data_IF_868703687282
#
_entry.id   IF_868703687282
#
_cell.length_a   1.000
_cell.length_b   1.000
_cell.length_c   1.000
_cell.angle_alpha   90.00
_cell.angle_beta   90.00
_cell.angle_gamma   90.00
#
_symmetry.space_group_name_H-M   'P 1'
#
loop_
_entity.id
_entity.type
_entity.pdbx_description
1 polymer ?
#
# COMPACT_ATOMS: atom_id res chain seq x y z
N UNK A 1 -9.43 13.70 -32.16
CA UNK A 1 -10.55 14.01 -31.13
C UNK A 1 -10.13 15.49 -30.13
N UNK A 2 -11.07 15.97 -29.90
CA UNK A 2 -10.65 16.78 -28.96
C UNK A 2 -10.83 16.44 -27.69
N UNK A 3 -9.73 16.92 -26.79
CA UNK A 3 -9.44 16.36 -25.44
C UNK A 3 -10.61 17.25 -24.29
N UNK A 4 -11.85 15.63 -24.42
CA UNK A 4 -12.54 16.41 -23.15
C UNK A 4 -12.11 17.44 -22.00
N UNK A 5 -13.29 18.39 -22.13
CA UNK A 5 -13.03 19.55 -20.91
C UNK A 5 -13.30 18.64 -19.28
N UNK A 6 -13.08 19.41 -18.71
CA UNK A 6 -12.90 19.01 -17.35
C UNK A 6 -14.44 19.07 -16.86
N UNK A 7 -15.18 20.28 -17.54
CA UNK A 7 -16.81 20.05 -17.27
C UNK A 7 -17.50 19.53 -18.16
N UNK A 8 -17.25 19.17 -19.21
CA UNK A 8 -17.72 17.48 -19.91
C UNK A 8 -17.51 16.10 -18.92
N UNK A 9 -16.62 16.43 -18.73
CA UNK A 9 -16.05 14.64 -17.73
C UNK A 9 -17.01 15.10 -16.57
N UNK A 10 -16.58 15.87 -15.74
CA UNK A 10 -17.91 16.21 -14.76
C UNK A 10 -19.38 15.91 -15.07
N UNK A 11 -20.08 16.53 -15.95
CA UNK A 11 -20.94 16.26 -16.45
C UNK A 11 -21.36 14.97 -16.60
N UNK A 12 -20.69 14.27 -17.48
CA UNK A 12 -20.57 12.96 -17.82
C UNK A 12 -20.80 11.70 -16.58
N UNK A 13 -19.64 11.84 -15.93
CA UNK A 13 -19.73 11.37 -14.67
C UNK A 13 -21.00 11.53 -13.93
N UNK A 14 -21.30 12.59 -13.47
CA UNK A 14 -22.60 13.03 -12.60
C UNK A 14 -23.99 12.46 -13.50
N UNK A 15 -23.98 12.31 -15.10
CA UNK A 15 -25.53 11.63 -15.66
C UNK A 15 -25.11 10.27 -15.45
N UNK A 16 -24.35 9.95 -15.48
CA UNK A 16 -24.21 8.16 -15.43
C UNK A 16 -24.05 7.92 -13.87
N UNK A 17 -24.00 8.72 -12.76
CA UNK A 17 -24.35 8.84 -11.32
C UNK A 17 -25.85 8.84 -11.43
N UNK A 18 -26.17 9.42 -11.48
CA UNK A 18 -28.12 10.11 -11.50
C UNK A 18 -28.82 8.96 -12.61
N UNK A 19 -28.43 8.19 -13.19
CA UNK A 19 -28.49 6.91 -14.18
C UNK A 19 -28.77 6.12 -13.14
N UNK A 20 -27.97 6.05 -12.10
CA UNK A 20 -27.78 4.70 -11.30
C UNK A 20 -26.64 4.02 -11.46
N UNK A 21 -25.83 4.23 -12.64
CA UNK A 21 -24.57 3.63 -12.61
C UNK A 21 -23.55 3.44 -11.37
N UNK A 22 -22.87 2.28 -11.01
CA UNK A 22 -22.17 2.04 -10.47
C UNK A 22 -20.52 1.75 -10.81
N UNK A 23 -20.64 0.70 -12.59
CA UNK A 23 -19.35 0.73 -12.60
C UNK A 23 -18.88 2.11 -13.62
N UNK A 24 -18.28 2.83 -13.29
CA UNK A 24 -17.73 4.04 -14.03
C UNK A 24 -16.68 3.80 -14.55
N UNK A 25 -16.37 4.33 -16.29
CA UNK A 25 -15.17 3.94 -16.24
C UNK A 25 -14.93 5.32 -17.36
N UNK A 26 -13.59 5.36 -17.03
CA UNK A 26 -13.22 6.54 -17.47
C UNK A 26 -12.24 6.69 -18.52
N UNK A 27 -12.05 7.58 -19.59
CA UNK A 27 -10.41 7.30 -20.38
C UNK A 27 -9.71 8.90 -20.38
N UNK A 28 -8.88 9.02 -19.59
CA UNK A 28 -7.97 10.00 -19.88
C UNK A 28 -6.89 10.08 -20.51
N UNK A 29 -6.24 11.26 -20.82
CA UNK A 29 -5.03 11.67 -21.39
C UNK A 29 -4.24 11.31 -20.69
N UNK A 30 -3.14 10.67 -21.60
CA UNK A 30 -1.47 10.51 -20.48
C UNK A 30 -0.96 11.15 -19.59
N UNK A 31 -1.38 12.56 -19.81
CA UNK A 31 -0.73 13.72 -19.15
C UNK A 31 -1.96 14.13 -18.18
N UNK A 32 -2.87 13.58 -18.27
CA UNK A 32 -4.28 14.26 -17.02
C UNK A 32 -3.90 14.63 -15.85
N UNK A 33 -4.08 15.63 -15.44
CA UNK A 33 -3.50 16.62 -14.43
C UNK A 33 -4.46 16.59 -13.28
N UNK A 34 -4.58 17.45 -12.19
CA UNK A 34 -5.13 17.27 -10.95
C UNK A 34 -6.80 18.18 -11.42
N UNK A 35 -6.81 18.57 -12.44
CA UNK A 35 -8.07 19.26 -12.61
C UNK A 35 -8.95 18.51 -13.24
N UNK A 36 -8.62 17.40 -14.44
CA UNK A 36 -9.15 16.57 -14.45
C UNK A 36 -9.85 15.51 -13.52
N UNK A 37 -8.84 14.98 -12.58
CA UNK A 37 -8.77 14.47 -11.59
C UNK A 37 -9.94 15.10 -10.45
N UNK A 38 -9.78 16.18 -10.58
CA UNK A 38 -10.88 16.65 -9.21
C UNK A 38 -12.55 16.91 -9.95
N UNK A 39 -12.73 17.14 -11.30
CA UNK A 39 -13.71 16.80 -11.90
C UNK A 39 -14.61 15.82 -11.54
N UNK A 40 -13.44 13.90 -11.77
CA UNK A 40 -14.09 13.40 -11.49
C UNK A 40 -14.88 13.31 -9.74
N UNK A 41 -13.67 13.17 -8.66
CA UNK A 41 -13.89 13.56 -7.47
C UNK A 41 -15.30 14.62 -6.93
N UNK A 42 -15.38 15.30 -7.73
CA UNK A 42 -16.61 16.47 -7.42
C UNK A 42 -17.74 15.81 -7.70
N UNK A 43 -17.74 14.81 -8.42
CA UNK A 43 -18.79 13.82 -9.34
C UNK A 43 -19.13 12.87 -8.32
N UNK A 44 -18.43 12.19 -8.25
CA UNK A 44 -18.48 10.78 -6.97
C UNK A 44 -18.74 11.69 -5.61
N UNK A 45 -18.53 12.57 -5.30
CA UNK A 45 -18.53 12.64 -3.46
C UNK A 45 -20.01 13.58 -3.28
N UNK A 46 -20.93 13.50 -4.81
CA UNK A 46 -22.30 13.80 -4.69
C UNK A 46 -23.03 12.83 -4.11
N UNK A 47 -22.64 11.49 -4.44
CA UNK A 47 -23.21 9.71 -4.39
C UNK A 47 -23.32 9.62 -2.61
N UNK A 48 -22.44 10.24 -1.78
CA UNK A 48 -21.97 10.10 -0.31
C UNK A 48 -22.94 11.12 0.23
N UNK A 49 -23.47 10.48 1.44
CA UNK A 49 -24.53 11.06 2.44
C UNK A 49 -23.81 12.51 2.67
N UNK A 50 -24.26 14.04 2.58
CA UNK A 50 -23.47 15.18 3.08
C UNK A 50 -23.72 15.03 4.79
N UNK A 51 -24.48 14.66 5.39
CA UNK A 51 -24.84 14.85 6.86
C UNK A 51 -23.57 13.58 7.28
N UNK A 52 -22.98 12.65 6.78
CA UNK A 52 -21.97 11.85 7.53
C UNK A 52 -20.95 12.46 7.91
N UNK A 53 -19.88 12.66 8.46
CA UNK A 53 -18.96 12.84 9.28
C UNK A 53 -18.34 12.28 8.86
N UNK A 54 -16.38 12.41 9.15
CA UNK A 54 -15.23 12.07 8.58
C UNK A 54 -15.39 10.62 8.95
N UNK A 55 -15.19 10.17 10.19
CA UNK A 55 -15.61 9.31 10.88
C UNK A 55 -16.16 8.06 10.84
N UNK A 56 -17.50 8.52 10.38
CA UNK A 56 -18.77 7.34 10.10
C UNK A 56 -18.32 7.19 8.74
N UNK A 57 -17.65 8.35 7.42
CA UNK A 57 -17.48 7.68 6.29
C UNK A 57 -16.37 6.94 6.56
N UNK A 58 -15.28 6.58 6.92
CA UNK A 58 -13.63 5.55 7.52
C UNK A 58 -14.35 4.66 8.36
N UNK A 59 -15.11 4.23 8.89
CA UNK A 59 -15.22 3.08 9.93
C UNK A 59 -16.55 2.38 9.33
N UNK A 60 -17.89 3.45 9.08
CA UNK A 60 -18.81 2.72 8.78
C UNK A 60 -19.50 2.46 7.45
N UNK A 61 -19.11 3.77 6.57
CA UNK A 61 -19.55 3.63 4.84
C UNK A 61 -18.81 2.70 4.80
N UNK A 62 -19.78 2.20 3.18
CA UNK A 62 -19.42 1.56 2.55
C UNK A 62 -19.79 2.13 1.26
N UNK A 63 -18.29 2.51 0.36
CA UNK A 63 -18.65 2.40 -1.30
C UNK A 63 -19.47 1.73 -2.04
N UNK A 64 -19.85 2.34 -3.16
CA UNK A 64 -20.90 1.72 -4.13
C UNK A 64 -20.56 1.48 -5.27
N UNK A 65 -19.59 2.65 -5.82
CA UNK A 65 -18.87 2.76 -7.06
C UNK A 65 -17.45 2.22 -7.46
N UNK A 66 -17.72 1.43 -8.13
CA UNK A 66 -16.51 0.86 -9.02
C UNK A 66 -15.98 1.36 -10.21
N UNK A 67 -14.91 2.08 -9.81
CA UNK A 67 -14.23 2.83 -10.71
C UNK A 67 -13.10 2.37 -11.45
N UNK A 68 -13.03 2.88 -12.79
CA UNK A 68 -11.84 2.17 -13.89
C UNK A 68 -10.97 3.41 -14.77
N UNK A 69 -10.04 3.63 -14.44
CA UNK A 69 -9.32 4.72 -14.95
C UNK A 69 -8.49 4.24 -15.84
N UNK A 70 -8.48 4.46 -17.12
CA UNK A 70 -7.64 4.37 -18.28
C UNK A 70 -6.70 5.51 -18.69
N UNK A 71 -5.74 5.27 -19.28
CA UNK A 71 -5.02 6.21 -20.32
C UNK A 71 -3.99 7.04 -19.36
N UNK A 72 -4.63 7.62 -18.22
CA UNK A 72 -3.44 8.45 -17.97
C UNK A 72 -2.82 7.59 -17.09
N UNK A 73 -1.29 8.45 -16.53
CA UNK A 73 -0.17 7.69 -16.04
C UNK A 73 0.23 7.70 -14.54
N UNK A 74 -0.35 9.05 -14.69
CA UNK A 74 -0.01 9.28 -12.89
C UNK A 74 -1.39 9.86 -12.20
N UNK A 75 -2.14 8.75 -11.24
CA UNK A 75 -2.65 9.95 -10.40
C UNK A 75 -2.51 10.98 -9.31
N UNK A 76 -2.45 12.05 -9.14
CA UNK A 76 -2.26 13.06 -8.55
C UNK A 76 -2.20 12.78 -6.79
N UNK A 77 -1.43 13.26 -5.80
CA UNK A 77 -1.31 13.37 -4.46
C UNK A 77 -2.54 13.98 -4.10
N UNK A 78 -3.26 13.31 -2.97
CA UNK A 78 -4.60 13.46 -2.43
C UNK A 78 -5.79 13.59 -3.18
N UNK A 79 -5.53 12.81 -3.71
CA UNK A 79 -7.04 12.95 -5.37
C UNK A 79 -8.47 12.14 -4.69
N UNK A 80 -8.31 11.09 -4.26
CA UNK A 80 -9.28 10.45 -3.36
C UNK A 80 -9.05 10.13 -1.68
N UNK A 81 -8.54 11.27 -1.22
CA UNK A 81 -8.46 11.34 0.10
C UNK A 81 -9.67 12.15 0.57
N UNK A 82 -10.30 11.07 1.97
CA UNK A 82 -11.09 11.05 2.81
C UNK A 82 -10.49 12.07 3.97
N UNK A 83 -10.40 13.73 3.99
CA UNK A 83 -10.34 14.51 4.75
C UNK A 83 -10.55 15.82 4.55
N UNK A 84 -11.94 16.31 5.27
CA UNK A 84 -12.05 17.44 4.96
C UNK A 84 -11.47 18.72 4.74
N UNK A 85 -10.77 18.96 5.71
CA UNK A 85 -9.25 19.91 5.92
C UNK A 85 -8.46 19.77 4.35
N UNK A 86 -8.10 18.44 3.96
CA UNK A 86 -7.01 18.57 2.86
C UNK A 86 -7.71 18.44 1.12
N UNK A 87 -8.82 18.11 1.10
CA UNK A 87 -9.58 17.81 -0.08
C UNK A 87 -11.02 18.42 0.32
N UNK A 88 -11.06 19.24 -0.35
CA UNK A 88 -12.81 19.73 -0.92
C UNK A 88 -13.79 18.67 -1.21
N UNK A 89 -13.25 17.81 -1.90
CA UNK A 89 -14.29 16.14 -2.59
C UNK A 89 -13.80 15.47 -1.92
N UNK A 90 -14.01 15.25 -0.71
CA UNK A 90 -12.96 14.16 0.33
C UNK A 90 -14.07 12.87 -0.02
N UNK A 91 -15.53 13.02 0.44
CA UNK A 91 -16.38 12.04 0.09
C UNK A 91 -15.76 11.26 -0.76
N UNK A 92 -15.21 11.91 -1.72
CA UNK A 92 -15.06 10.98 -3.28
C UNK A 92 -14.32 9.66 -3.35
N UNK A 93 -13.65 9.47 -2.09
CA UNK A 93 -12.56 8.51 -1.58
C UNK A 93 -13.33 7.24 -0.77
N UNK A 94 -14.61 7.56 0.01
CA UNK A 94 -15.79 7.16 0.23
C UNK A 94 -16.66 6.77 -0.56
N UNK A 95 -17.05 7.27 -1.76
CA UNK A 95 -18.06 6.31 -2.62
C UNK A 95 -17.35 5.69 -3.07
N UNK A 96 -16.04 5.10 -3.19
CA UNK A 96 -15.16 4.26 -3.90
C UNK A 96 -15.20 3.02 -3.28
N UNK A 97 -16.01 1.76 -4.10
CA UNK A 97 -16.16 0.17 -3.69
C UNK A 97 -15.05 -0.48 -4.21
N UNK A 98 -14.39 0.08 -5.38
CA UNK A 98 -13.21 -0.72 -6.18
C UNK A 98 -12.81 -0.02 -7.42
N UNK A 99 -11.18 0.38 -6.93
CA UNK A 99 -10.53 1.14 -8.28
C UNK A 99 -9.57 0.11 -8.96
N UNK A 100 -9.83 0.72 -10.15
CA UNK A 100 -8.95 -0.29 -11.91
C UNK A 100 -8.11 0.84 -12.26
N UNK A 101 -6.54 0.63 -12.14
CA UNK A 101 -6.11 2.01 -13.03
C UNK A 101 -5.22 1.05 -14.05
N UNK A 102 -5.61 1.26 -15.00
CA UNK A 102 -4.74 0.16 -16.59
C UNK A 102 -3.49 0.75 -16.79
N UNK A 103 -3.51 1.90 -16.46
CA UNK A 103 -2.41 2.91 -17.74
C UNK A 103 -1.44 3.16 -16.65
N UNK A 104 -1.61 3.86 -15.53
CA UNK A 104 -1.07 4.04 -13.93
C UNK A 104 0.23 3.57 -14.17
N UNK A 105 1.16 4.10 -13.70
CA UNK A 105 2.76 3.86 -13.40
C UNK A 105 3.22 4.37 -12.05
N UNK A 106 2.46 5.39 -11.50
CA UNK A 106 2.95 6.16 -10.76
C UNK A 106 1.46 6.40 -9.64
N UNK A 107 1.48 6.40 -8.48
CA UNK A 107 0.47 6.82 -7.39
C UNK A 107 1.26 8.14 -6.63
N UNK A 108 0.25 9.15 -6.57
CA UNK A 108 1.15 10.19 -5.96
C UNK A 108 0.48 10.00 -4.35
N UNK A 109 1.38 11.01 -3.34
CA UNK A 109 1.37 10.89 -2.22
C UNK A 109 0.00 10.78 -1.82
N UNK A 110 -0.54 9.93 -0.58
CA UNK A 110 -1.84 10.11 0.00
C UNK A 110 -3.30 9.87 -1.11
N UNK A 111 -2.75 9.65 -1.97
CA UNK A 111 -3.87 9.41 -3.56
C UNK A 111 -5.46 8.56 -3.48
N UNK A 112 -5.41 7.90 -2.41
CA UNK A 112 -6.58 7.37 -1.76
C UNK A 112 -6.56 6.96 -0.16
N UNK A 113 -5.43 7.97 0.90
CA UNK A 113 -5.84 8.19 2.00
C UNK A 113 -7.20 7.77 2.49
N UNK A 114 -7.41 6.83 3.41
CA UNK A 114 -8.34 6.39 4.05
C UNK A 114 -9.84 5.80 3.21
N UNK A 115 -9.42 5.58 1.89
CA UNK A 115 -10.76 5.15 1.10
C UNK A 115 -11.76 4.15 1.22
N UNK A 116 -12.79 4.03 1.01
CA UNK A 116 -13.64 2.93 1.94
C UNK A 116 -13.55 1.65 0.90
N UNK A 117 -12.56 1.36 -0.60
CA UNK A 117 -12.51 0.76 -1.17
C UNK A 117 -12.35 -0.72 -0.31
N UNK A 118 -12.68 -1.60 -1.18
CA UNK A 118 -12.40 -3.32 -0.66
C UNK A 118 -11.76 -3.88 -1.93
N UNK A 119 -11.49 -3.18 -2.93
CA UNK A 119 -10.68 -3.87 -4.12
C UNK A 119 -9.85 -2.73 -4.28
N UNK A 120 -8.25 -2.76 -4.72
CA UNK A 120 -7.71 -2.36 -5.11
C UNK A 120 -6.49 -2.49 -6.61
N UNK A 121 -6.90 -2.24 -8.22
CA UNK A 121 -6.24 -3.19 -9.15
C UNK A 121 -5.47 -2.23 -9.70
N UNK A 122 -3.93 -2.04 -10.01
CA UNK A 122 -2.79 -1.29 -10.72
C UNK A 122 -1.82 -2.31 -11.32
N UNK A 123 -2.29 -2.72 -12.93
CA UNK A 123 -1.22 -3.71 -13.14
C UNK A 123 0.18 -3.21 -13.96
N UNK A 124 0.05 -2.38 -13.79
CA UNK A 124 1.05 -1.38 -14.56
C UNK A 124 2.00 -0.51 -13.63
N UNK A 125 1.71 0.12 -12.51
CA UNK A 125 2.40 0.46 -11.34
C UNK A 125 3.50 0.19 -11.14
N UNK A 126 4.60 1.20 -11.49
CA UNK A 126 6.22 1.04 -10.73
C UNK A 126 6.30 1.31 -9.76
N UNK A 127 6.05 2.74 -9.16
CA UNK A 127 5.83 3.60 -8.12
C UNK A 127 4.81 3.99 -7.16
N UNK A 128 4.39 3.61 -6.18
CA UNK A 128 3.53 4.39 -5.07
C UNK A 128 4.15 4.90 -4.10
N UNK A 129 3.99 6.13 -3.51
CA UNK A 129 4.25 7.57 -3.27
C UNK A 129 3.68 7.16 -1.41
N UNK A 130 4.17 7.86 -0.65
CA UNK A 130 4.33 7.46 0.52
C UNK A 130 2.62 7.67 1.00
N UNK A 131 2.06 7.22 1.99
CA UNK A 131 0.54 7.28 2.53
C UNK A 131 -0.58 7.06 1.53
N UNK A 132 -0.74 6.28 0.44
CA UNK A 132 -1.49 6.33 -0.86
C UNK A 132 -2.33 5.78 -0.38
N UNK A 133 -2.40 4.64 -0.17
CA UNK A 133 -3.45 3.33 0.36
C UNK A 133 -3.36 3.78 2.00
N UNK A 134 -2.89 4.62 2.89
CA UNK A 134 -3.18 4.03 4.29
C UNK A 134 -4.54 4.43 4.66
N UNK A 135 -4.47 3.63 5.63
CA UNK A 135 -6.23 4.04 6.54
C UNK A 135 -6.96 3.32 5.45
N UNK A 136 -6.93 2.40 4.73
CA UNK A 136 -8.22 2.12 3.46
C UNK A 136 -8.28 0.55 4.48
N UNK A 137 -9.19 0.77 5.72
CA UNK A 137 -9.09 -0.10 6.48
C UNK A 137 -9.85 -1.65 6.20
N UNK A 138 -10.69 -1.34 5.01
CA UNK A 138 -11.41 -2.39 4.03
C UNK A 138 -11.05 -2.76 3.21
N UNK A 139 -10.25 -2.63 3.14
CA UNK A 139 -9.02 -3.37 1.39
C UNK A 139 -8.60 -4.65 1.70
N UNK A 140 -9.28 -5.37 0.93
CA UNK A 140 -8.97 -6.84 1.17
C UNK A 140 -8.07 -7.55 -0.26
N UNK A 141 -8.48 -7.22 -1.15
CA UNK A 141 -8.31 -7.27 -2.40
C UNK A 141 -7.15 -6.16 -3.21
N UNK A 142 -5.63 -6.68 -3.36
CA UNK A 142 -4.80 -5.95 -4.25
C UNK A 142 -3.84 -6.89 -5.21
N UNK A 143 -3.82 -5.69 -6.76
CA UNK A 143 -3.01 -6.68 -7.55
C UNK A 143 -2.61 -5.44 -8.12
N UNK A 144 -1.09 -5.62 -7.80
CA UNK A 144 0.32 -5.07 -7.82
C UNK A 144 1.42 -5.67 -8.73
N UNK A 145 1.25 -6.23 -9.16
CA UNK A 145 2.14 -7.43 -10.33
C UNK A 145 3.53 -6.70 -10.56
N UNK A 146 3.21 -5.16 -10.90
CA UNK A 146 4.17 -4.52 -11.65
C UNK A 146 5.24 -3.72 -10.79
N UNK A 147 4.74 -3.32 -9.26
CA UNK A 147 5.28 -1.95 -8.56
C UNK A 147 6.66 -2.58 -7.94
N UNK A 148 7.57 -1.75 -8.23
CA UNK A 148 8.91 -1.98 -7.55
C UNK A 148 8.94 -1.06 -6.48
N UNK A 149 8.70 0.18 -6.05
CA UNK A 149 8.70 0.91 -5.12
C UNK A 149 7.36 1.06 -4.52
N UNK A 150 7.17 1.07 -3.28
CA UNK A 150 6.40 1.39 -2.14
C UNK A 150 7.04 2.40 -1.61
N UNK A 151 6.45 3.71 -1.21
CA UNK A 151 6.95 4.85 -0.10
C UNK A 151 6.55 4.34 1.29
N UNK A 152 6.77 5.37 2.23
CA UNK A 152 6.35 5.02 3.59
C UNK A 152 4.64 4.94 4.12
N UNK A 153 4.39 4.22 4.89
CA UNK A 153 3.12 3.82 5.25
C UNK A 153 1.89 3.38 4.64
N UNK A 154 2.44 3.33 3.02
CA UNK A 154 2.07 3.09 1.54
C UNK A 154 0.52 1.50 2.47
N UNK A 155 0.29 1.10 3.02
CA UNK A 155 -0.86 0.28 3.40
C UNK A 155 -0.70 0.19 4.98
N UNK A 156 -0.34 1.43 5.33
CA UNK A 156 -0.41 1.14 7.17
C UNK A 156 -2.27 1.28 7.57
N UNK A 157 -2.69 0.87 8.30
CA UNK A 157 -4.18 0.60 9.16
C UNK A 157 -4.77 -0.20 7.82
N UNK A 158 -4.41 -1.24 7.08
CA UNK A 158 -5.11 -1.70 5.96
C UNK A 158 -5.71 -2.89 6.74
N UNK A 159 -6.01 -2.51 7.98
CA UNK A 159 -6.78 -3.61 9.05
C UNK A 159 -7.79 -4.65 8.32
N UNK A 160 -7.95 -4.70 7.18
CA UNK A 160 -8.56 -6.21 6.40
C UNK A 160 -7.83 -6.94 5.52
N UNK A 161 -6.68 -6.17 5.25
CA UNK A 161 -5.69 -6.77 4.31
C UNK A 161 -5.06 -8.33 5.16
N UNK A 162 -5.36 -9.42 4.45
CA UNK A 162 -5.05 -10.39 4.79
C UNK A 162 -3.63 -11.11 3.89
N UNK A 163 -3.45 -10.82 2.73
CA UNK A 163 -2.52 -11.56 1.87
C UNK A 163 -2.02 -9.97 0.92
N UNK A 164 -1.24 -9.86 0.49
CA UNK A 164 -0.28 -9.29 -0.10
C UNK A 164 0.46 -9.99 -0.73
N UNK A 165 0.76 -9.34 -2.69
CA UNK A 165 1.72 -9.81 -3.73
C UNK A 165 2.97 -8.99 -4.11
N UNK A 166 3.86 -8.75 -3.62
CA UNK A 166 4.45 -8.15 -4.64
C UNK A 166 5.78 -8.52 -5.33
N UNK A 167 5.56 -9.13 -6.37
CA UNK A 167 6.35 -10.15 -6.95
C UNK A 167 7.70 -9.56 -7.20
N UNK A 168 7.03 -7.93 -7.85
CA UNK A 168 8.33 -7.02 -8.31
C UNK A 168 9.32 -6.34 -7.53
N UNK A 169 8.61 -6.12 -6.44
CA UNK A 169 8.70 -5.15 -5.43
C UNK A 169 10.59 -5.05 -4.74
N UNK A 170 10.97 -4.10 -4.88
CA UNK A 170 12.35 -3.99 -4.26
C UNK A 170 12.65 -3.09 -3.37
N UNK A 171 11.88 -2.12 -3.56
CA UNK A 171 12.36 -1.06 -1.93
C UNK A 171 10.67 -0.67 -1.40
N UNK A 172 11.14 -1.43 0.14
CA UNK A 172 9.59 -0.72 0.74
C UNK A 172 10.06 0.16 1.86
N UNK A 173 8.85 1.70 2.13
CA UNK A 173 9.93 2.57 2.60
C UNK A 173 9.14 2.58 4.09
N UNK A 174 8.94 3.13 5.18
CA UNK A 174 9.19 2.83 6.46
C UNK A 174 7.52 2.13 6.85
N UNK A 175 7.53 1.28 7.14
CA UNK A 175 5.61 0.90 8.16
C UNK A 175 4.66 0.46 6.75
N UNK A 176 5.27 0.22 5.86
CA UNK A 176 4.41 0.03 4.76
C UNK A 176 3.48 -0.81 5.17
N UNK A 177 3.43 -1.82 5.83
CA UNK A 177 2.11 -3.03 6.43
C UNK A 177 2.06 -2.53 7.80
N UNK A 178 2.45 -1.09 8.31
CA UNK A 178 1.89 -0.89 10.16
C UNK A 178 0.79 -1.14 10.29
N UNK A 179 0.35 -1.44 11.43
CA UNK A 179 -1.42 -2.08 12.18
C UNK A 179 -1.72 -2.88 10.83
N UNK A 180 -1.63 -3.62 9.63
CA UNK A 180 -2.11 -4.21 9.12
C UNK A 180 -2.42 -6.12 10.30
N UNK A 181 -3.47 -5.70 10.90
CA UNK A 181 -3.49 -6.73 12.26
C UNK A 181 -4.03 -7.94 11.54
N UNK A 182 -4.73 -8.59 10.17
CA UNK A 182 -5.07 -9.13 9.63
C UNK A 182 -4.15 -9.88 8.86
N UNK A 183 -3.45 -9.57 8.71
CA UNK A 183 -1.83 -9.62 7.49
C UNK A 183 -1.62 -10.86 8.21
N UNK A 184 -1.64 -12.00 7.42
CA UNK A 184 -1.53 -13.23 7.49
C UNK A 184 -0.36 -13.63 6.59
N UNK A 185 0.00 -13.25 5.53
CA UNK A 185 1.22 -13.20 4.42
C UNK A 185 1.71 -12.41 3.49
N UNK A 186 3.06 -12.12 3.50
CA UNK A 186 3.64 -11.36 2.67
C UNK A 186 4.16 -11.93 1.55
N UNK A 187 4.28 -11.89 0.02
CA UNK A 187 5.08 -12.22 -0.93
C UNK A 187 5.41 -10.78 -1.57
N UNK A 188 7.23 -10.95 -1.08
CA UNK A 188 7.91 -9.72 -1.85
C UNK A 188 9.23 -10.14 -2.10
N UNK A 189 9.32 -11.68 -2.88
CA UNK A 189 10.39 -12.23 -3.26
C UNK A 189 11.76 -11.59 -3.85
N UNK A 190 11.53 -9.81 -4.15
CA UNK A 190 12.58 -9.29 -4.62
C UNK A 190 12.68 -8.05 -4.07
N UNK A 191 12.36 -7.80 -2.65
CA UNK A 191 12.44 -6.68 -1.88
C UNK A 191 13.95 -7.18 -1.18
N UNK A 192 14.46 -6.11 -1.07
CA UNK A 192 16.45 -5.77 -1.06
C UNK A 192 16.79 -4.59 0.04
N UNK A 193 15.41 -3.78 -0.02
CA UNK A 193 15.75 -2.56 1.26
C UNK A 193 14.16 -2.44 1.80
N UNK A 194 14.27 -2.17 2.85
CA UNK A 194 13.11 -2.57 3.72
C UNK A 194 13.15 -1.11 4.66
N UNK A 195 12.31 -0.68 5.18
CA UNK A 195 12.41 0.25 5.82
C UNK A 195 12.21 -0.12 7.18
N UNK A 196 12.31 0.77 8.02
CA UNK A 196 11.46 0.57 9.66
C UNK A 196 9.99 0.31 9.89
N UNK A 197 10.01 -0.55 11.35
CA UNK A 197 8.62 -0.65 11.57
C UNK A 197 7.33 -1.55 10.76
N UNK A 198 8.26 -1.84 9.53
CA UNK A 198 7.58 -2.68 8.31
C UNK A 198 6.22 -3.92 8.77
N UNK A 199 6.43 -4.35 9.55
CA UNK A 199 5.16 -5.32 9.98
C UNK A 199 4.45 -4.71 12.08
N UNK A 200 4.71 -3.60 11.88
CA UNK A 200 4.43 -2.91 13.45
C UNK A 200 2.55 -3.58 13.35
N UNK A 201 2.34 -4.30 14.63
CA UNK A 201 1.19 -4.36 14.76
C UNK A 201 0.78 -5.47 14.19
N UNK A 202 1.34 -6.12 13.16
CA UNK A 202 0.64 -7.00 12.24
C UNK A 202 0.22 -8.84 13.09
N UNK A 203 -0.66 -8.63 13.96
CA UNK A 203 -0.60 -9.50 14.91
C UNK A 203 -0.73 -10.76 14.24
N UNK A 204 -1.88 -11.06 13.19
CA UNK A 204 -1.97 -12.27 12.11
C UNK A 204 -1.31 -12.94 11.67
N UNK A 205 0.05 -12.02 11.46
CA UNK A 205 0.88 -12.51 10.14
C UNK A 205 2.39 -13.66 10.69
N UNK A 206 1.97 -14.65 9.72
CA UNK A 206 2.65 -16.21 9.82
C UNK A 206 3.40 -16.37 9.05
N UNK A 207 3.76 -15.66 7.58
CA UNK A 207 4.91 -16.01 6.64
C UNK A 207 5.01 -14.68 5.86
N UNK A 208 6.22 -14.70 5.82
CA UNK A 208 7.41 -13.87 5.26
C UNK A 208 8.15 -14.44 4.35
N UNK A 209 7.90 -13.60 2.86
CA UNK A 209 8.75 -14.03 2.08
C UNK A 209 9.46 -12.43 1.35
N UNK A 210 10.78 -12.67 0.94
CA UNK A 210 12.08 -11.61 0.90
C UNK A 210 12.78 -11.70 -0.24
N UNK A 211 13.56 -11.32 -0.65
CA UNK A 211 14.50 -11.31 -1.34
C UNK A 211 15.52 -11.16 -0.99
N UNK A 212 16.83 -11.08 -1.16
CA UNK A 212 18.23 -11.44 -0.98
C UNK A 212 18.35 -9.43 -0.30
N UNK A 213 17.89 -9.45 0.95
CA UNK A 213 17.87 -8.18 1.64
C UNK A 213 19.62 -7.98 1.96
N UNK A 214 19.59 -6.32 1.56
CA UNK A 214 20.71 -5.54 1.37
C UNK A 214 20.72 -4.52 2.44
N UNK A 215 19.51 -4.21 3.01
CA UNK A 215 19.25 -3.41 3.91
C UNK A 215 17.97 -3.39 4.69
N UNK A 216 18.24 -2.97 6.38
CA UNK A 216 16.83 -2.41 6.99
C UNK A 216 17.50 -1.05 7.64
N UNK A 217 16.16 -0.41 8.07
CA UNK A 217 15.91 0.58 8.32
C UNK A 217 15.64 0.32 9.59
N UNK A 218 16.17 0.70 11.02
CA UNK A 218 15.85 0.42 12.27
C UNK A 218 15.96 1.94 13.03
N UNK A 219 14.98 2.71 13.02
CA UNK A 219 14.53 4.28 13.63
C UNK A 219 15.12 3.78 14.99
N UNK A 220 14.79 3.48 15.87
CA UNK A 220 14.77 2.99 16.97
C UNK A 220 16.16 2.26 17.81
N UNK A 221 16.91 2.38 19.24
CA UNK A 221 18.02 1.35 19.35
C UNK A 221 17.81 0.17 19.71
N UNK A 222 16.03 -0.25 20.14
CA UNK A 222 15.99 -1.19 20.45
C UNK A 222 15.15 -2.25 19.26
N UNK A 223 15.53 -3.69 19.18
CA UNK A 223 14.97 -4.70 18.28
C UNK A 223 13.36 -4.83 18.79
N UNK A 224 12.88 -4.54 20.03
CA UNK A 224 11.15 -4.60 20.23
C UNK A 224 10.77 -3.61 19.51
N UNK A 225 11.68 -2.11 19.30
CA UNK A 225 10.95 -1.23 18.23
C UNK A 225 11.41 -1.31 16.70
N UNK A 226 11.67 -2.30 16.11
CA UNK A 226 12.21 -2.81 15.08
C UNK A 226 11.36 -3.48 14.28
N UNK A 227 11.70 -3.97 13.01
CA UNK A 227 10.95 -4.14 12.19
C UNK A 227 9.91 -4.85 12.23
N UNK A 228 9.50 -5.89 13.26
CA UNK A 228 8.70 -6.75 13.93
C UNK A 228 8.00 -5.95 15.09
N UNK A 229 7.74 -5.10 15.37
CA UNK A 229 7.24 -4.65 16.77
C UNK A 229 5.74 -4.59 17.01
N UNK A 230 6.02 -5.54 17.89
CA UNK A 230 4.39 -5.83 18.25
C UNK A 230 3.77 -6.51 17.09
N UNK A 231 4.34 -7.02 16.66
CA UNK A 231 3.87 -8.20 15.48
C UNK A 231 3.25 -9.26 16.21
N UNK A 232 3.06 -10.34 15.54
CA UNK A 232 2.97 -11.75 16.09
C UNK A 232 4.07 -12.39 16.40
N UNK A 233 4.05 -13.41 17.60
CA UNK A 233 5.63 -13.83 18.31
C UNK A 233 6.43 -14.34 17.02
N UNK A 234 7.36 -13.71 16.05
CA UNK A 234 8.47 -13.98 15.47
C UNK A 234 8.35 -15.64 15.29
N UNK A 235 8.51 -16.21 16.12
CA UNK A 235 8.59 -17.50 16.78
C UNK A 235 7.47 -18.24 16.55
N UNK A 236 6.22 -17.60 15.36
CA UNK A 236 5.27 -18.24 14.94
C UNK A 236 5.24 -17.98 13.06
N UNK A 237 6.18 -17.29 12.87
CA UNK A 237 6.50 -16.47 11.48
C UNK A 237 7.13 -17.38 10.30
N UNK A 238 7.02 -17.79 9.77
CA UNK A 238 7.85 -18.79 8.69
C UNK A 238 8.61 -17.37 7.67
N UNK A 239 9.84 -16.99 8.01
CA UNK A 239 10.45 -16.50 7.36
C UNK A 239 11.01 -17.01 5.96
N UNK A 240 11.07 -16.77 4.55
CA UNK A 240 11.42 -16.92 3.36
C UNK A 240 12.51 -16.20 2.71
N UNK A 241 14.22 -16.08 2.70
CA UNK A 241 14.91 -15.59 2.08
C UNK A 241 15.17 -16.04 0.83
N UNK A 242 15.93 -15.28 -0.12
CA UNK A 242 16.87 -15.46 -1.42
C UNK A 242 17.84 -16.69 -0.59
N UNK A 243 18.44 -17.86 -1.83
CA UNK A 243 19.21 -18.52 -1.46
C UNK A 243 21.22 -17.64 -1.73
N UNK A 244 20.73 -16.48 -2.28
CA UNK A 244 21.91 -15.38 -1.97
C UNK A 244 22.02 -14.71 -0.78
N UNK A 245 20.91 -14.56 -0.10
CA UNK A 245 20.92 -13.82 1.56
C UNK A 245 22.18 -13.70 2.26
N UNK A 246 23.25 -12.50 2.08
CA UNK A 246 24.13 -12.29 3.62
C UNK A 246 23.71 -11.98 4.87
N UNK A 247 24.96 -12.08 4.93
CA UNK A 247 25.10 -11.90 6.54
C UNK A 247 24.97 -10.51 7.20
N UNK A 248 23.86 -10.16 7.78
CA UNK A 248 23.48 -8.91 8.20
C UNK A 248 24.45 -8.14 9.39
N UNK A 249 24.77 -7.02 8.97
CA UNK A 249 25.21 -6.46 10.76
C UNK A 249 24.69 -5.15 10.36
N UNK A 250 24.49 -4.75 12.21
CA UNK A 250 23.64 -4.06 12.37
C UNK A 250 24.60 -2.69 12.65
N UNK A 251 24.75 -1.24 11.81
CA UNK A 251 25.27 0.17 12.21
C UNK A 251 24.52 0.87 13.24
N UNK A 252 25.22 0.68 14.30
CA UNK A 252 24.88 1.64 15.22
C UNK A 252 24.70 3.13 14.82
N UNK A 253 25.51 4.32 14.20
CA UNK A 253 25.37 5.26 14.20
C UNK A 253 24.92 5.48 12.66
N UNK A 254 24.56 5.23 11.90
CA UNK A 254 23.35 5.15 10.76
C UNK A 254 21.77 4.29 11.15
N UNK A 255 21.86 3.53 11.85
CA UNK A 255 21.07 2.88 12.34
C UNK A 255 20.16 1.42 11.33
N UNK A 256 20.71 1.09 10.95
CA UNK A 256 20.30 0.06 9.66
C UNK A 256 21.15 -1.28 9.73
N UNK A 257 20.80 -2.25 9.63
CA UNK A 257 21.34 -3.76 8.95
C UNK A 257 21.79 -3.79 7.64
N UNK A 258 22.85 -4.07 7.25
CA UNK A 258 23.64 -3.60 6.02
C UNK A 258 24.17 -5.38 5.80
N UNK A 259 24.19 -6.06 4.63
CA UNK A 259 24.53 -6.83 4.19
C UNK A 259 26.35 -7.51 4.32
N UNK A 260 26.58 -7.89 4.55
CA UNK A 260 28.00 -8.28 4.63
C UNK A 260 28.30 -8.71 3.36
N UNK A 261 29.68 -9.17 2.81
CA UNK A 261 30.49 -9.83 1.93
C UNK A 261 30.52 -12.20 2.45
N UNK A 262 29.46 -12.16 3.73
CA UNK A 262 29.65 -12.89 4.29
C UNK A 262 28.18 -14.08 3.36
N UNK A 263 28.31 -15.02 3.18
CA UNK A 263 26.77 -15.81 2.78
C UNK A 263 26.34 -15.89 4.12
N UNK A 264 24.75 -15.87 4.34
CA UNK A 264 23.72 -16.33 5.28
C UNK A 264 23.64 -17.72 5.20
N UNK A 265 23.63 -18.48 5.84
CA UNK A 265 23.24 -19.88 6.22
C UNK A 265 21.97 -20.72 7.20
N UNK A 266 21.16 -19.30 7.53
CA UNK A 266 19.97 -19.79 8.48
C UNK A 266 20.42 -19.45 9.83
N UNK A 267 21.75 -19.48 9.94
CA UNK A 267 22.27 -18.88 11.38
C UNK A 267 22.25 -18.03 11.89
N UNK A 268 22.32 -16.88 12.12
CA UNK A 268 22.43 -16.34 13.13
C UNK A 268 22.54 -16.70 14.70
N UNK A 269 23.46 -16.25 15.48
CA UNK A 269 23.63 -16.92 16.58
C UNK A 269 23.13 -18.69 16.97
N UNK A 270 23.49 -19.49 16.98
CA UNK A 270 22.84 -20.50 17.70
C UNK A 270 22.02 -21.25 17.15
N UNK A 271 20.97 -20.92 16.50
CA UNK A 271 19.48 -22.01 16.25
C UNK A 271 18.92 -22.34 15.05
N UNK A 272 19.95 -21.53 13.80
CA UNK A 272 19.06 -21.81 12.21
C UNK A 272 17.67 -21.29 12.21
N UNK A 273 17.74 -20.42 13.00
CA UNK A 273 16.04 -19.95 12.69
C UNK A 273 16.24 -18.06 12.96
N UNK A 274 17.66 -17.32 13.38
CA UNK A 274 17.68 -15.96 14.05
C UNK A 274 17.77 -15.04 12.25
N UNK A 275 17.07 -14.31 11.94
CA UNK A 275 17.78 -13.03 11.02
C UNK A 275 17.71 -11.53 11.70
N UNK A 276 18.49 -10.77 11.60
CA UNK A 276 18.20 -9.28 11.94
C UNK A 276 17.88 -9.28 13.19
N UNK A 277 18.42 -10.46 14.36
CA UNK A 277 18.08 -10.43 15.82
C UNK A 277 16.74 -11.01 16.04
N UNK A 278 16.19 -11.02 15.32
CA UNK A 278 14.29 -11.91 15.91
C UNK A 278 15.08 -13.36 15.56
N UNK A 279 14.24 -14.21 16.62
CA UNK A 279 13.73 -15.86 15.82
C UNK A 279 12.73 -15.99 15.63
N UNK A 280 12.73 -16.84 14.31
CA UNK A 280 11.39 -17.44 13.67
C UNK A 280 11.16 -18.67 14.08
N UNK A 281 9.97 -18.87 13.58
CA UNK A 281 9.45 -20.19 12.88
C UNK A 281 10.53 -21.29 12.21
N UNK A 282 10.60 -20.67 11.63
CA UNK A 282 11.96 -21.29 10.29
C UNK A 282 12.23 -20.14 9.46
N UNK A 283 13.38 -20.25 9.24
CA UNK A 283 14.20 -19.21 8.31
C UNK A 283 14.56 -20.45 6.75
N UNK A 284 13.69 -20.00 5.89
CA UNK A 284 14.40 -20.70 4.40
C UNK A 284 14.80 -20.26 3.56
N UNK A 285 15.92 -20.38 2.82
CA UNK A 285 16.74 -20.25 1.60
C UNK A 285 16.01 -20.89 0.58
N UNK A 286 15.87 -20.03 -0.67
CA UNK A 286 14.85 -20.34 -1.84
C UNK A 286 15.64 -19.84 -3.50
#
# INVERSE_FOLDING_TARGET
>A
ATAMSTDELNAAVTRALAAGETDIRINLAEDADATMFSAITAALATTVDPSLDQYELVMNYSGTIDLTISGAKTVPECTFYVDEYVNENWRAGAALRSVTLTDATTIGESAFFSSAMTSFSAPNVIEIEGFALEGCMKLTDVYLPSVQTLGDAVFSDCYALKTISLPECIDLGNGVFNSCEALETVYAPKATNLGAIEFMLCTSLTKVTLGSVQSVNQIYESIDDGLFCLANDTKNIELVLSSEQKVMTFDSSTKYWKATDTDYNGSDDHNNKSFIGYTFKSVTLQ
#
